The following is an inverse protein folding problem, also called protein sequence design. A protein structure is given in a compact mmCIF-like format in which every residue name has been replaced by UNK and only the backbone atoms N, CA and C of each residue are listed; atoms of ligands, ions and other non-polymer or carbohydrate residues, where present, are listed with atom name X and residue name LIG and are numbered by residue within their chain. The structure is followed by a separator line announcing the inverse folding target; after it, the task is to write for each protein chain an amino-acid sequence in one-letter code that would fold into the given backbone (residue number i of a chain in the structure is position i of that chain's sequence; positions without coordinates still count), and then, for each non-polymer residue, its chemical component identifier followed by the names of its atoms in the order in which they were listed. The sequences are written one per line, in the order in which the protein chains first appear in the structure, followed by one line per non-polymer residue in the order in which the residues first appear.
data_IF_623535684753
#
_entry.id   IF_623535684753
#
_cell.length_a   1.000
_cell.length_b   1.000
_cell.length_c   1.000
_cell.angle_alpha   90.00
_cell.angle_beta   90.00
_cell.angle_gamma   90.00
#
_symmetry.space_group_name_H-M   'P 1'
#
loop_
_entity.id
_entity.type
_entity.pdbx_description
1 polymer ?
#
# COMPACT_ATOMS: atom_id res chain seq x y z
N UNK A 1 42.78 -66.64 20.61
CA UNK A 1 42.85 -66.65 19.02
C UNK A 1 43.02 -65.09 19.19
N UNK A 2 44.35 -64.19 18.67
CA UNK A 2 44.17 -63.44 17.40
C UNK A 2 43.01 -62.22 17.97
N UNK A 3 43.76 -61.14 18.49
CA UNK A 3 44.68 -59.76 17.62
C UNK A 3 43.87 -59.40 16.67
N UNK A 4 44.26 -57.75 16.86
CA UNK A 4 43.74 -56.81 15.58
C UNK A 4 42.70 -56.66 15.61
N UNK A 5 41.93 -55.29 15.80
CA UNK A 5 42.06 -53.74 15.03
C UNK A 5 41.33 -53.38 14.48
N UNK A 6 40.58 -52.14 14.25
CA UNK A 6 40.23 -51.24 13.25
C UNK A 6 38.35 -51.78 13.06
N UNK A 7 37.69 -50.84 13.46
CA UNK A 7 37.82 -49.34 13.24
C UNK A 7 36.52 -48.83 13.74
N UNK A 8 36.85 -47.33 15.00
CA UNK A 8 37.15 -46.44 14.25
C UNK A 8 37.12 -45.51 12.99
N UNK A 9 35.46 -45.59 12.60
CA UNK A 9 34.77 -44.89 11.71
C UNK A 9 33.58 -44.13 12.23
N UNK A 10 33.63 -42.66 13.40
CA UNK A 10 33.19 -41.50 12.27
C UNK A 10 32.55 -41.67 11.43
N UNK A 11 30.96 -41.41 11.44
CA UNK A 11 30.57 -41.56 10.57
C UNK A 11 29.05 -40.39 11.58
N UNK A 12 30.01 -39.44 11.56
CA UNK A 12 29.06 -37.76 11.84
C UNK A 12 28.36 -37.79 10.69
N UNK A 13 26.81 -37.80 11.36
CA UNK A 13 25.68 -37.35 11.01
C UNK A 13 26.05 -35.51 10.45
N UNK A 14 26.16 -35.51 8.95
CA UNK A 14 26.35 -34.16 8.44
C UNK A 14 24.39 -33.74 9.15
N UNK A 15 24.83 -32.86 9.91
CA UNK A 15 23.48 -32.19 10.26
C UNK A 15 23.94 -31.08 8.35
N UNK A 16 22.84 -31.58 7.67
CA UNK A 16 22.71 -30.87 6.10
C UNK A 16 21.46 -29.27 6.73
N UNK A 17 22.59 -28.31 7.23
CA UNK A 17 21.97 -27.35 7.13
C UNK A 17 21.06 -27.05 5.45
N UNK A 18 20.44 -27.40 4.83
CA UNK A 18 20.15 -27.16 3.51
C UNK A 18 20.22 -25.22 3.27
N UNK A 19 21.49 -25.32 3.17
CA UNK A 19 21.96 -23.45 2.15
C UNK A 19 20.78 -23.50 1.02
N UNK A 20 20.22 -22.91 1.48
CA UNK A 20 18.91 -22.38 0.40
C UNK A 20 19.69 -21.78 -1.13
N UNK A 21 20.42 -22.91 -1.57
CA UNK A 21 21.34 -22.51 -2.98
C UNK A 21 20.55 -21.35 -3.73
N UNK A 22 20.75 -19.86 -3.44
CA UNK A 22 19.94 -18.44 -3.88
C UNK A 22 20.20 -18.82 -5.88
N UNK A 23 19.36 -18.29 -6.41
CA UNK A 23 18.99 -18.71 -7.46
C UNK A 23 20.21 -17.81 -8.21
N UNK A 24 20.82 -16.74 -8.17
CA UNK A 24 21.81 -16.25 -8.41
C UNK A 24 22.90 -16.24 -7.65
N UNK A 25 23.05 -16.92 -6.54
CA UNK A 25 24.46 -16.44 -6.00
C UNK A 25 24.85 -15.69 -4.52
N UNK A 26 25.63 -16.25 -3.88
CA UNK A 26 25.69 -15.11 -2.75
C UNK A 26 26.51 -14.48 -2.48
N UNK A 27 26.68 -12.73 -2.15
CA UNK A 27 27.25 -12.31 -2.00
C UNK A 27 27.72 -11.77 -0.16
N UNK A 28 28.96 -12.10 -0.32
CA UNK A 28 29.21 -12.19 1.72
C UNK A 28 28.42 -12.96 2.21
N UNK A 29 27.82 -13.89 1.59
CA UNK A 29 26.82 -14.57 2.12
C UNK A 29 25.18 -14.28 2.41
N UNK A 30 25.14 -13.55 1.96
CA UNK A 30 23.49 -12.59 1.32
C UNK A 30 23.19 -13.29 -0.13
N UNK A 31 22.12 -13.76 0.18
CA UNK A 31 21.66 -13.95 -1.44
C UNK A 31 21.35 -12.80 -2.56
N UNK A 32 22.11 -12.98 -3.70
CA UNK A 32 21.55 -11.52 -4.77
C UNK A 32 21.02 -11.44 -5.13
N UNK A 33 20.65 -10.61 -5.48
CA UNK A 33 18.98 -10.45 -6.26
C UNK A 33 19.36 -9.75 -7.79
N UNK A 34 18.50 -9.97 -8.41
CA UNK A 34 18.65 -10.17 -9.88
C UNK A 34 17.54 -8.66 -9.95
N UNK A 35 18.51 -7.46 -10.63
CA UNK A 35 17.84 -6.25 -10.57
C UNK A 35 17.53 -5.90 -12.36
N UNK A 36 16.35 -5.57 -12.78
CA UNK A 36 15.98 -5.57 -13.93
C UNK A 36 15.09 -4.21 -13.92
N UNK A 37 15.55 -3.42 -15.39
CA UNK A 37 14.81 -2.21 -15.96
C UNK A 37 14.38 -2.52 -17.51
N UNK A 38 12.81 -2.29 -17.15
CA UNK A 38 12.16 -2.34 -19.16
C UNK A 38 12.75 -3.74 -19.62
N UNK A 39 12.31 -4.41 -18.88
CA UNK A 39 13.38 -6.24 -18.99
C UNK A 39 14.58 -6.29 -19.35
N UNK A 40 15.08 -5.47 -19.15
CA UNK A 40 16.76 -5.76 -19.57
C UNK A 40 17.41 -5.66 -17.94
N UNK A 41 18.03 -6.58 -17.84
CA UNK A 41 19.42 -6.66 -16.58
C UNK A 41 20.41 -5.67 -16.21
N UNK A 42 20.24 -4.76 -15.26
CA UNK A 42 21.05 -4.06 -14.89
C UNK A 42 23.02 -4.54 -14.81
N UNK A 43 23.62 -3.37 -14.93
CA UNK A 43 24.91 -3.97 -14.94
C UNK A 43 24.95 -4.12 -13.19
N UNK A 44 25.80 -5.12 -12.82
CA UNK A 44 26.62 -4.98 -11.33
C UNK A 44 27.66 -4.28 -11.79
N UNK A 45 28.26 -3.80 -11.17
CA UNK A 45 29.49 -2.68 -11.25
C UNK A 45 30.18 -3.47 -9.68
N UNK A 46 30.33 -3.31 -8.37
CA UNK A 46 31.10 -3.44 -7.41
C UNK A 46 30.73 -4.18 -6.71
N UNK A 47 29.44 -3.96 -6.25
CA UNK A 47 28.15 -4.45 -5.60
C UNK A 47 27.03 -5.12 -6.39
N UNK A 48 26.37 -6.32 -5.99
CA UNK A 48 25.03 -6.68 -6.24
C UNK A 48 24.29 -6.03 -5.12
N UNK A 49 22.92 -6.03 -5.90
CA UNK A 49 21.74 -6.14 -5.08
C UNK A 49 21.68 -7.54 -4.52
N UNK A 50 21.17 -7.49 -3.12
CA UNK A 50 21.41 -8.32 -1.67
C UNK A 50 20.24 -8.73 -0.77
N UNK A 51 19.82 -9.30 0.12
CA UNK A 51 19.10 -9.98 0.70
C UNK A 51 19.81 -9.47 2.10
N UNK A 52 20.04 -8.73 2.86
CA UNK A 52 20.53 -7.63 4.12
C UNK A 52 19.69 -8.24 5.21
N UNK A 53 19.51 -8.84 6.22
CA UNK A 53 18.52 -8.91 7.04
C UNK A 53 17.44 -9.11 6.43
N UNK A 54 17.30 -10.13 5.62
CA UNK A 54 15.18 -9.69 5.10
C UNK A 54 14.83 -8.71 4.43
N UNK A 55 15.48 -7.85 3.76
CA UNK A 55 15.42 -7.05 3.64
C UNK A 55 16.17 -6.82 1.95
N UNK A 56 15.43 -6.72 0.94
CA UNK A 56 16.43 -6.09 -0.14
C UNK A 56 16.95 -4.78 -0.42
N UNK A 57 18.47 -4.86 -0.64
CA UNK A 57 19.10 -3.59 -0.66
C UNK A 57 19.53 -3.78 -2.15
N UNK A 58 19.55 -2.38 -2.69
CA UNK A 58 20.27 -2.13 -4.01
C UNK A 58 21.22 -0.93 -4.16
N UNK A 59 22.32 -1.38 -4.54
CA UNK A 59 23.42 0.01 -4.34
C UNK A 59 23.08 1.30 -5.10
N UNK A 60 23.19 1.87 -4.38
CA UNK A 60 23.35 3.15 -5.40
C UNK A 60 23.73 3.18 -6.84
N UNK A 61 24.47 2.51 -7.02
CA UNK A 61 25.50 2.36 -8.22
C UNK A 61 24.21 2.06 -9.24
N UNK A 62 23.54 1.15 -9.08
CA UNK A 62 22.34 0.32 -9.76
C UNK A 62 21.56 1.67 -10.19
N UNK A 63 21.02 2.64 -9.05
CA UNK A 63 19.67 3.47 -9.05
C UNK A 63 20.63 4.64 -10.23
N UNK A 64 21.44 4.33 -10.12
CA UNK A 64 22.60 6.12 -11.19
C UNK A 64 22.36 5.04 -12.77
N UNK A 65 22.29 4.17 -12.52
CA UNK A 65 22.01 3.42 -14.36
C UNK A 65 20.72 3.84 -14.43
N UNK A 66 19.63 3.93 -13.86
CA UNK A 66 18.32 4.24 -13.79
C UNK A 66 18.35 6.09 -14.35
N UNK A 67 19.37 6.44 -14.26
CA UNK A 67 19.06 7.95 -14.54
C UNK A 67 19.03 9.00 -13.29
N UNK A 68 18.79 8.00 -12.15
CA UNK A 68 18.56 8.71 -10.90
C UNK A 68 19.89 9.19 -10.07
N UNK A 69 20.35 10.64 -9.75
CA UNK A 69 21.15 11.44 -9.29
C UNK A 69 20.81 11.25 -7.59
N UNK A 70 22.23 10.65 -7.10
CA UNK A 70 22.07 10.44 -6.06
C UNK A 70 23.50 10.88 -5.89
N UNK A 71 22.62 11.75 -4.29
CA UNK A 71 23.91 12.26 -3.50
C UNK A 71 24.29 12.03 -2.13
N UNK A 72 25.35 11.18 -1.98
CA UNK A 72 25.23 11.10 -0.52
C UNK A 72 26.12 12.34 0.05
N UNK A 73 25.65 12.22 1.67
CA UNK A 73 26.24 13.42 2.20
C UNK A 73 26.84 12.18 3.34
N UNK A 74 28.17 12.24 3.67
CA UNK A 74 28.84 11.88 4.86
C UNK A 74 29.10 12.67 5.82
N UNK A 75 28.73 14.01 5.82
CA UNK A 75 28.61 14.89 7.37
C UNK A 75 27.58 14.42 8.12
N UNK A 76 25.89 14.15 7.25
CA UNK A 76 25.09 14.57 7.81
C UNK A 76 24.64 12.76 7.48
N UNK A 77 25.30 11.46 7.06
CA UNK A 77 24.92 10.24 6.97
C UNK A 77 23.72 10.03 6.27
N UNK A 78 23.50 11.08 5.21
CA UNK A 78 22.13 11.11 4.48
C UNK A 78 22.27 10.87 2.54
N UNK A 79 21.28 10.09 2.42
CA UNK A 79 21.03 10.14 0.68
C UNK A 79 20.09 11.19 0.23
N UNK A 80 20.30 11.94 -0.52
CA UNK A 80 19.60 12.83 -1.77
C UNK A 80 19.15 11.81 -2.70
N UNK A 81 18.15 11.14 -3.11
CA UNK A 81 17.87 11.15 -4.52
C UNK A 81 16.90 12.10 -5.38
N UNK A 82 17.45 12.26 -5.95
CA UNK A 82 16.35 12.92 -7.01
C UNK A 82 16.15 11.81 -8.14
N UNK A 83 15.26 11.98 -8.60
CA UNK A 83 14.90 11.38 -10.22
C UNK A 83 15.43 12.14 -10.97
N UNK A 84 16.03 12.12 -12.15
CA UNK A 84 15.78 12.95 -13.50
C UNK A 84 14.56 12.91 -13.72
N UNK A 85 13.80 14.12 -13.47
CA UNK A 85 12.68 14.39 -14.29
C UNK A 85 12.92 14.09 -15.45
N UNK A 86 12.46 12.95 -16.30
CA UNK A 86 12.83 12.56 -17.18
C UNK A 86 12.47 13.79 -17.98
N UNK A 87 13.36 14.39 -18.90
CA UNK A 87 13.49 15.78 -20.21
C UNK A 87 13.44 14.32 -21.21
N UNK A 88 11.96 13.81 -21.14
CA UNK A 88 10.70 12.92 -21.97
C UNK A 88 10.77 14.87 -22.95
N UNK A 89 12.02 14.55 -23.82
CA UNK A 89 11.32 15.71 -25.31
C UNK A 89 10.04 15.37 -25.59
N UNK A 90 9.15 15.65 -24.75
CA UNK A 90 8.01 16.06 -25.69
C UNK A 90 7.91 16.92 -23.86
N UNK A 91 6.73 18.09 -24.28
CA UNK A 91 6.83 19.25 -23.57
C UNK A 91 4.94 18.21 -22.73
N UNK A 92 5.34 17.96 -21.54
CA UNK A 92 4.72 17.57 -20.34
C UNK A 92 3.03 17.92 -20.05
N UNK A 93 2.38 17.51 -21.51
CA UNK A 93 1.32 18.20 -21.49
C UNK A 93 0.46 18.36 -19.59
N UNK A 94 0.29 19.73 -19.59
CA UNK A 94 -0.01 19.71 -18.49
C UNK A 94 -1.27 19.01 -17.65
N UNK A 95 -2.27 19.12 -18.74
CA UNK A 95 -3.28 17.89 -18.32
C UNK A 95 -3.24 16.64 -18.36
N UNK A 96 -1.84 16.01 -19.05
CA UNK A 96 -1.83 14.44 -19.01
C UNK A 96 -1.45 14.46 -17.14
N UNK A 97 -0.71 15.01 -16.53
CA UNK A 97 0.08 15.24 -15.68
C UNK A 97 -0.98 15.19 -14.43
N UNK A 98 -2.10 16.45 -15.01
CA UNK A 98 -3.02 16.41 -13.44
C UNK A 98 -3.99 15.12 -13.31
N UNK A 99 -4.23 15.09 -14.47
CA UNK A 99 -5.03 13.57 -15.13
C UNK A 99 -4.58 12.33 -14.16
N UNK A 100 -3.16 12.00 -14.18
CA UNK A 100 -2.15 10.76 -13.82
C UNK A 100 -2.30 11.20 -12.19
N UNK A 101 -2.31 12.55 -12.11
CA UNK A 101 -1.97 13.11 -10.50
C UNK A 101 -3.50 11.96 -9.59
N UNK A 102 -4.56 12.71 -10.16
CA UNK A 102 -5.98 12.72 -10.19
C UNK A 102 -6.39 11.02 -9.92
N UNK A 103 -5.76 10.21 -11.38
CA UNK A 103 -5.96 8.91 -11.03
C UNK A 103 -5.72 8.14 -9.90
N UNK A 104 -4.51 9.07 -9.35
CA UNK A 104 -3.90 8.13 -8.55
C UNK A 104 -4.20 8.74 -7.15
N UNK A 105 -4.64 10.03 -6.39
CA UNK A 105 -5.18 10.08 -5.54
C UNK A 105 -7.04 9.07 -5.31
N UNK A 106 -7.04 9.67 -6.59
CA UNK A 106 -9.13 8.64 -6.39
C UNK A 106 -8.44 7.09 -6.06
N UNK A 107 -7.08 6.71 -6.48
CA UNK A 107 -7.06 4.92 -6.32
C UNK A 107 -7.10 4.84 -4.44
N UNK A 108 -6.10 6.00 -4.46
CA UNK A 108 -5.49 5.60 -2.81
C UNK A 108 -7.13 6.43 -1.51
N UNK A 109 -8.13 6.64 -2.06
CA UNK A 109 -9.55 7.06 -2.03
C UNK A 109 -10.54 5.67 -1.84
N UNK A 110 -10.20 5.05 -2.76
CA UNK A 110 -10.90 3.93 -3.35
C UNK A 110 -10.84 2.56 -2.06
N UNK A 111 -9.08 2.73 -2.19
CA UNK A 111 -8.70 1.61 -1.25
C UNK A 111 -9.41 1.85 -0.10
N UNK A 112 -9.25 3.47 0.56
CA UNK A 112 -9.92 3.66 1.89
C UNK A 112 -11.31 3.55 1.80
N UNK A 113 -11.91 3.85 0.66
CA UNK A 113 -13.20 3.40 0.73
C UNK A 113 -13.83 1.77 0.98
N UNK A 114 -12.76 1.59 0.27
CA UNK A 114 -12.71 -0.07 0.44
C UNK A 114 -12.68 -0.98 1.84
N UNK A 115 -11.57 -0.55 2.77
CA UNK A 115 -11.56 -0.45 4.40
C UNK A 115 -12.63 0.47 5.22
N UNK A 116 -13.21 1.05 4.60
CA UNK A 116 -14.36 1.53 5.40
C UNK A 116 -14.92 0.62 5.12
N UNK A 117 -15.88 -0.06 4.11
CA UNK A 117 -16.81 -1.25 3.50
C UNK A 117 -16.76 -2.39 4.44
N UNK A 118 -15.49 -3.00 4.09
CA UNK A 118 -14.80 -3.99 4.82
C UNK A 118 -14.77 -4.19 6.62
N UNK A 119 -14.49 -3.07 7.11
CA UNK A 119 -14.67 -2.50 8.16
C UNK A 119 -15.81 -2.54 8.72
N UNK A 120 -17.17 -2.12 8.11
CA UNK A 120 -18.15 -2.23 8.39
C UNK A 120 -19.13 -3.42 8.67
N UNK A 121 -18.73 -4.45 7.37
CA UNK A 121 -18.90 -5.95 7.95
C UNK A 121 -18.30 -6.42 9.06
N UNK A 122 -17.14 -6.26 9.04
CA UNK A 122 -16.22 -6.51 10.22
C UNK A 122 -17.12 -6.44 11.78
N UNK A 123 -17.85 -5.14 12.04
CA UNK A 123 -18.29 -4.55 12.78
C UNK A 123 -19.64 -5.31 13.55
N UNK A 124 -20.29 -5.98 12.17
CA UNK A 124 -21.25 -7.10 12.16
C UNK A 124 -20.77 -8.18 12.90
N UNK A 125 -19.57 -8.81 12.32
CA UNK A 125 -19.05 -9.74 12.86
C UNK A 125 -18.63 -9.67 14.39
N UNK A 126 -18.41 -9.00 14.73
CA UNK A 126 -18.05 -8.34 16.44
C UNK A 126 -19.32 -8.65 17.31
N UNK A 127 -20.35 -7.75 16.12
CA UNK A 127 -21.34 -7.51 17.21
C UNK A 127 -22.19 -9.16 17.97
N UNK A 128 -21.89 -10.01 16.62
CA UNK A 128 -22.01 -11.29 16.99
C UNK A 128 -21.71 -12.43 18.36
N UNK A 129 -20.38 -12.15 18.71
CA UNK A 129 -19.66 -12.47 19.77
C UNK A 129 -20.30 -12.58 20.88
N UNK A 130 -20.12 -13.54 22.05
CA UNK A 130 -20.33 -13.69 23.22
C UNK A 130 -19.55 -13.40 23.96
N UNK A 131 -18.15 -13.20 23.65
CA UNK A 131 -17.21 -13.10 24.89
C UNK A 131 -16.58 -11.64 24.91
N UNK A 132 -17.54 -10.43 24.82
CA UNK A 132 -16.65 -9.28 23.80
C UNK A 132 -15.36 -8.60 24.22
N UNK A 133 -15.18 -8.62 25.83
CA UNK A 133 -14.17 -7.79 26.05
C UNK A 133 -12.88 -8.46 25.62
N UNK A 134 -12.48 -9.74 25.22
CA UNK A 134 -11.03 -10.25 24.48
C UNK A 134 -10.86 -8.95 23.04
N UNK A 135 -12.08 -9.24 22.16
CA UNK A 135 -12.16 -8.62 20.96
C UNK A 135 -11.90 -7.11 21.20
N UNK A 136 -12.10 -6.32 22.28
CA UNK A 136 -12.07 -4.54 22.23
C UNK A 136 -11.10 -4.36 22.00
N UNK A 137 -9.83 -4.95 22.09
CA UNK A 137 -8.37 -4.44 22.13
C UNK A 137 -8.20 -5.12 20.34
N UNK A 138 -8.59 -6.05 19.54
CA UNK A 138 -8.46 -6.25 18.40
C UNK A 138 -9.11 -5.24 17.44
N UNK A 139 -10.25 -5.06 18.07
CA UNK A 139 -11.03 -4.15 17.31
C UNK A 139 -10.78 -2.59 17.49
N UNK A 140 -10.23 -1.95 18.29
CA UNK A 140 -9.19 -1.05 18.26
C UNK A 140 -8.27 -1.05 17.40
N UNK A 141 -7.35 -2.03 17.71
CA UNK A 141 -6.25 -1.87 16.73
C UNK A 141 -6.47 -2.19 15.03
N UNK A 142 -7.81 -2.39 14.83
CA UNK A 142 -8.06 -2.70 13.49
C UNK A 142 -8.89 -1.46 12.86
N UNK A 143 -9.43 -0.84 13.87
CA UNK A 143 -9.82 0.57 13.47
C UNK A 143 -8.95 2.01 13.25
N UNK A 144 -7.89 1.43 14.31
CA UNK A 144 -6.31 2.44 14.19
C UNK A 144 -6.17 2.50 12.92
N UNK A 145 -5.84 1.09 12.34
CA UNK A 145 -5.04 1.04 10.91
C UNK A 145 -6.48 2.00 10.07
N UNK A 146 -7.61 1.35 10.28
CA UNK A 146 -8.18 2.29 8.98
C UNK A 146 -8.32 3.44 9.18
N UNK A 147 -8.27 4.14 10.44
CA UNK A 147 -8.10 5.62 10.76
C UNK A 147 -6.91 6.39 10.17
N UNK A 148 -5.23 5.53 10.29
CA UNK A 148 -4.15 5.83 9.27
C UNK A 148 -4.61 5.70 7.93
N UNK A 149 -4.87 5.01 7.52
CA UNK A 149 -5.59 4.80 6.34
C UNK A 149 -6.51 5.84 5.65
N UNK A 150 -7.09 6.35 6.21
CA UNK A 150 -8.22 7.50 6.05
C UNK A 150 -7.22 8.55 6.18
N UNK A 151 -6.69 8.82 6.96
CA UNK A 151 -5.71 10.10 7.07
C UNK A 151 -4.49 10.11 6.31
N UNK A 152 -4.24 9.05 5.68
CA UNK A 152 -2.77 9.09 4.59
C UNK A 152 -3.88 9.50 2.89
N UNK A 153 -5.13 9.01 3.01
CA UNK A 153 -6.02 9.34 1.82
C UNK A 153 -6.21 10.63 1.62
N UNK A 154 -7.07 10.76 2.79
CA UNK A 154 -7.32 12.46 3.16
C UNK A 154 -6.04 13.50 2.79
N UNK A 155 -5.14 13.77 3.78
CA UNK A 155 -3.79 14.04 3.15
C UNK A 155 -3.73 14.24 1.76
N UNK A 156 -3.59 13.03 1.12
CA UNK A 156 -2.69 13.18 -0.41
C UNK A 156 -3.84 13.85 -1.54
N UNK A 157 -5.41 13.60 -1.37
CA UNK A 157 -6.41 14.42 -1.84
C UNK A 157 -6.64 16.18 -1.23
N UNK A 158 -6.15 16.22 -0.25
CA UNK A 158 -5.97 17.88 0.48
C UNK A 158 -5.14 18.49 -0.35
N UNK A 159 -3.73 17.71 -0.23
CA UNK A 159 -2.60 18.47 -1.14
C UNK A 159 -2.81 18.64 -3.12
N UNK A 160 -3.76 18.00 -3.49
CA UNK A 160 -3.95 17.52 -4.85
C UNK A 160 -5.11 18.83 -5.20
N UNK A 161 -6.14 19.09 -4.54
CA UNK A 161 -6.91 20.03 -4.78
C UNK A 161 -6.53 21.70 -4.70
N UNK A 162 -5.26 21.64 -4.31
CA UNK A 162 -4.54 22.87 -4.28
C UNK A 162 -4.18 23.50 -5.99
N UNK A 163 -3.76 22.02 -6.48
CA UNK A 163 -3.05 21.88 -7.87
C UNK A 163 -3.68 21.63 -8.67
N UNK A 164 -5.01 21.42 -8.86
CA UNK A 164 -5.81 20.45 -9.86
C UNK A 164 -6.90 21.71 -10.57
N UNK A 165 -7.20 21.94 -11.54
CA UNK A 165 -8.02 23.05 -12.46
C UNK A 165 -9.70 22.48 -11.84
N UNK A 166 -10.20 21.77 -11.60
CA UNK A 166 -11.27 21.70 -11.20
C UNK A 166 -11.23 20.01 -9.73
N UNK A 167 -11.73 20.75 -8.80
CA UNK A 167 -11.76 20.05 -7.32
C UNK A 167 -12.71 19.64 -7.01
N UNK A 168 -13.93 19.78 -7.87
CA UNK A 168 -15.07 19.86 -7.02
C UNK A 168 -15.55 18.22 -6.92
N UNK A 169 -15.51 17.36 -8.01
CA UNK A 169 -15.50 16.15 -7.85
C UNK A 169 -14.50 15.43 -6.36
N UNK A 170 -13.24 16.21 -6.28
CA UNK A 170 -12.67 15.77 -5.17
C UNK A 170 -13.15 15.79 -3.96
N UNK A 171 -13.67 17.21 -3.97
CA UNK A 171 -13.87 17.89 -2.42
C UNK A 171 -14.96 17.22 -2.14
N UNK A 172 -16.20 16.19 -3.12
CA UNK A 172 -17.18 15.87 -3.14
C UNK A 172 -16.87 14.63 -1.88
N UNK A 173 -15.89 13.93 -2.69
CA UNK A 173 -15.24 12.55 -2.66
C UNK A 173 -15.00 12.87 -1.21
N UNK A 174 -14.23 13.73 -0.73
CA UNK A 174 -13.43 13.89 0.68
C UNK A 174 -14.64 13.88 1.41
N UNK A 175 -15.55 14.59 1.39
CA UNK A 175 -16.79 15.17 2.23
C UNK A 175 -16.98 13.77 2.45
N UNK A 176 -17.89 13.09 1.46
CA UNK A 176 -18.18 11.73 1.52
C UNK A 176 -17.66 11.20 2.25
N UNK A 177 -16.50 10.68 1.92
CA UNK A 177 -15.50 9.94 2.74
C UNK A 177 -15.61 10.16 4.37
N UNK A 178 -15.31 11.25 4.60
CA UNK A 178 -15.64 11.78 5.63
C UNK A 178 -16.67 11.15 6.69
N UNK A 179 -17.76 11.94 5.70
CA UNK A 179 -19.19 11.02 6.48
C UNK A 179 -19.17 9.50 6.56
N UNK A 180 -18.30 8.99 5.71
CA UNK A 180 -18.67 7.33 5.92
C UNK A 180 -17.77 6.70 7.08
N UNK A 181 -16.48 7.93 7.00
CA UNK A 181 -15.66 7.21 8.28
C UNK A 181 -16.18 8.27 9.74
N UNK A 182 -17.21 8.78 9.66
CA UNK A 182 -17.13 9.23 10.79
C UNK A 182 -18.36 8.33 11.47
N UNK A 183 -19.54 8.06 10.30
CA UNK A 183 -20.55 6.62 10.69
C UNK A 183 -19.99 5.32 11.29
N UNK A 184 -18.77 5.08 10.84
CA UNK A 184 -18.38 3.78 10.99
C UNK A 184 -17.64 3.95 12.43
N UNK A 185 -17.11 4.72 12.87
CA UNK A 185 -16.27 5.48 14.09
C UNK A 185 -17.45 5.86 15.16
N UNK A 186 -18.56 6.19 14.89
CA UNK A 186 -19.87 5.97 15.72
C UNK A 186 -20.76 4.67 16.15
N UNK A 187 -20.76 3.22 15.15
CA UNK A 187 -20.75 2.33 14.79
C UNK A 187 -20.08 1.60 16.37
N UNK A 188 -18.82 1.32 15.84
CA UNK A 188 -17.62 0.63 16.33
C UNK A 188 -17.61 1.39 17.76
N UNK A 189 -17.87 2.29 18.27
CA UNK A 189 -17.73 3.02 19.26
C UNK A 189 -19.66 2.54 20.65
N UNK A 190 -20.35 2.58 19.45
CA UNK A 190 -21.61 2.09 20.51
C UNK A 190 -21.27 0.30 20.56
N UNK A 191 -20.40 -0.75 19.88
CA UNK A 191 -20.03 -2.01 19.79
C UNK A 191 -18.92 -1.89 21.27
N UNK A 192 -18.00 -1.21 21.33
CA UNK A 192 -17.14 -1.77 21.98
C UNK A 192 -18.20 -1.03 23.33
N UNK A 193 -18.83 -0.66 23.76
CA UNK A 193 -19.57 0.39 24.71
C UNK A 193 -20.53 -0.54 25.32
N UNK A 194 -20.99 -2.03 24.39
CA UNK A 194 -21.71 -2.65 24.28
C UNK A 194 -20.67 -4.35 24.91
N UNK A 195 -19.61 -4.24 24.17
CA UNK A 195 -18.67 -5.14 24.71
C UNK A 195 -18.12 -4.93 26.40
N UNK A 196 -17.80 -4.16 26.21
CA UNK A 196 -17.46 -3.62 27.73
C UNK A 196 -18.04 -3.62 28.71
N UNK A 197 -19.11 -4.52 28.35
CA UNK A 197 -20.31 -5.24 29.59
C UNK A 197 -21.16 -3.84 29.82
N UNK A 198 -21.42 -2.62 29.26
CA UNK A 198 -22.53 -1.74 29.53
C UNK A 198 -23.46 -2.05 28.98
N UNK A 199 -24.90 -1.75 29.89
CA UNK A 199 -26.01 -1.79 29.02
C UNK A 199 -26.82 -0.71 28.30
N UNK A 200 -27.37 -0.51 27.33
CA UNK A 200 -28.16 0.52 26.85
C UNK A 200 -29.71 0.23 26.29
N UNK A 201 -30.58 1.26 27.10
CA UNK A 201 -31.50 0.61 26.12
C UNK A 201 -31.82 0.90 24.60
N UNK A 202 -32.62 -0.40 23.88
CA UNK A 202 -32.55 -0.83 22.96
C UNK A 202 -31.79 -0.68 21.84
N UNK A 203 -29.91 -0.95 22.52
CA UNK A 203 -28.75 -1.05 21.61
C UNK A 203 -29.05 -1.69 20.59
N UNK A 204 -29.58 -3.05 20.15
CA UNK A 204 -29.87 -3.78 19.16
C UNK A 204 -30.26 -3.08 17.93
N UNK A 205 -31.70 -2.13 18.35
CA UNK A 205 -31.68 -1.38 17.28
C UNK A 205 -31.17 -0.29 16.69
N UNK A 206 -30.44 0.60 18.33
CA UNK A 206 -29.37 2.12 17.73
C UNK A 206 -28.31 1.32 17.02
N UNK A 207 -28.00 0.16 17.45
CA UNK A 207 -26.67 -0.31 16.75
C UNK A 207 -26.80 -0.42 15.26
N UNK A 208 -28.13 -1.87 15.18
CA UNK A 208 -28.40 -2.12 13.82
C UNK A 208 -28.53 -0.61 12.89
N UNK A 209 -29.30 0.26 13.20
CA UNK A 209 -29.23 1.61 12.49
C UNK A 209 -28.07 2.40 12.38
N UNK A 210 -27.32 2.20 12.91
CA UNK A 210 -25.56 2.84 13.13
C UNK A 210 -24.96 1.94 11.80
N UNK A 211 -25.14 1.05 12.16
CA UNK A 211 -24.42 -0.29 10.86
C UNK A 211 -24.96 0.02 9.54
N UNK A 212 -26.12 0.13 9.37
CA UNK A 212 -26.72 -0.03 8.34
C UNK A 212 -26.54 1.60 7.60
N UNK A 213 -26.48 2.75 8.23
CA UNK A 213 -26.09 3.80 7.49
C UNK A 213 -24.54 3.82 7.25
N UNK A 214 -23.73 3.03 8.32
CA UNK A 214 -22.00 3.00 8.00
C UNK A 214 -21.72 2.14 6.95
N UNK A 215 -22.54 0.90 6.53
CA UNK A 215 -22.62 0.45 5.00
C UNK A 215 -23.07 0.92 4.19
N UNK A 216 -24.04 1.40 4.57
CA UNK A 216 -24.64 2.21 3.03
C UNK A 216 -23.62 3.04 2.89
N UNK A 217 -23.41 4.72 3.71
CA UNK A 217 -21.98 5.50 3.51
C UNK A 217 -21.19 5.22 2.70
N UNK A 218 -20.38 4.10 3.19
CA UNK A 218 -18.96 3.75 2.15
C UNK A 218 -19.29 3.08 1.16
N UNK A 219 -20.59 1.96 1.10
CA UNK A 219 -21.08 1.68 -0.26
C UNK A 219 -21.07 2.59 -0.91
N UNK A 220 -21.97 3.67 -0.81
CA UNK A 220 -22.37 5.18 -1.32
C UNK A 220 -20.90 5.52 -2.14
N UNK A 221 -20.20 5.82 -0.96
CA UNK A 221 -18.47 6.42 -1.04
C UNK A 221 -18.09 5.67 -2.32
N UNK A 222 -17.91 4.48 -2.39
CA UNK A 222 -17.04 3.87 -2.97
C UNK A 222 -17.58 3.70 -4.51
N UNK A 223 -18.99 3.63 -4.29
CA UNK A 223 -19.51 3.82 -5.70
C UNK A 223 -19.20 4.88 -7.17
N UNK A 224 -19.31 5.98 -5.78
CA UNK A 224 -18.72 7.33 -6.38
C UNK A 224 -17.38 7.42 -7.15
N UNK A 225 -16.75 7.34 -6.00
CA UNK A 225 -15.40 6.79 -6.38
C UNK A 225 -14.93 6.38 -7.65
N UNK A 226 -15.57 4.84 -7.71
CA UNK A 226 -15.02 3.76 -8.84
C UNK A 226 -15.28 5.04 -10.23
N UNK A 227 -16.97 5.73 -10.04
CA UNK A 227 -17.45 6.37 -11.04
C UNK A 227 -16.79 7.35 -12.05
N UNK A 228 -16.17 8.06 -10.70
CA UNK A 228 -15.20 9.29 -11.43
C UNK A 228 -13.85 8.11 -12.20
N UNK A 229 -12.99 7.40 -10.84
CA UNK A 229 -11.69 6.50 -11.42
C UNK A 229 -12.39 6.26 -13.34
N UNK A 230 -13.62 5.94 -13.31
CA UNK A 230 -13.64 5.23 -14.70
C UNK A 230 -13.89 6.15 -16.14
N UNK A 231 -14.19 7.60 -15.19
CA UNK A 231 -14.41 8.40 -15.85
C UNK A 231 -12.89 9.47 -16.58
N UNK A 232 -12.11 9.27 -15.50
CA UNK A 232 -10.49 9.70 -15.60
C UNK A 232 -9.64 8.63 -16.60
N UNK A 233 -9.76 7.54 -16.17
CA UNK A 233 -9.59 6.41 -17.06
C UNK A 233 -10.13 6.55 -18.85
N UNK A 234 -10.95 6.77 -18.97
CA UNK A 234 -12.09 7.33 -20.20
C UNK A 234 -11.43 7.91 -20.74
N UNK A 235 -11.21 9.30 -20.46
CA UNK A 235 -10.23 11.06 -20.29
C UNK A 235 -8.55 10.52 -20.84
N UNK A 236 -8.21 9.24 -20.05
CA UNK A 236 -6.43 9.44 -20.18
C UNK A 236 -6.68 8.61 -21.60
N UNK A 237 -7.05 7.47 -22.15
CA UNK A 237 -7.60 7.24 -23.38
C UNK A 237 -8.21 7.54 -24.79
N UNK A 238 -8.94 8.41 -24.55
CA UNK A 238 -8.57 9.50 -25.20
C UNK A 238 -7.42 10.52 -25.81
N UNK A 239 -6.91 10.73 -24.54
CA UNK A 239 -5.78 11.77 -24.62
C UNK A 239 -4.13 11.30 -25.66
N UNK A 240 -4.43 9.25 -25.26
CA UNK A 240 -3.36 8.55 -26.02
C UNK A 240 -4.13 7.96 -27.37
N UNK A 241 -5.28 8.34 -27.91
CA UNK A 241 -5.56 7.77 -29.19
C UNK A 241 -5.40 9.50 -29.94
N UNK A 242 -5.69 10.41 -29.57
CA UNK A 242 -5.14 11.66 -29.87
C UNK A 242 -3.57 12.11 -30.56
N UNK A 243 -3.04 11.05 -29.29
CA UNK A 243 -1.77 11.65 -30.10
C UNK A 243 -1.22 10.27 -31.17
N UNK A 244 -1.45 9.06 -31.52
CA UNK A 244 -1.36 8.00 -32.49
C UNK A 244 -1.64 8.90 -33.51
N UNK A 245 -3.17 9.38 -34.20
CA UNK A 245 -3.44 10.03 -35.07
C UNK A 245 -2.58 10.74 -35.57
N UNK A 246 -1.54 12.02 -34.69
CA UNK A 246 -1.24 12.74 -35.37
C UNK A 246 0.45 12.78 -35.91
N UNK A 247 0.81 11.22 -35.50
CA UNK A 247 2.52 11.22 -35.93
C UNK A 247 2.40 10.45 -37.50
N UNK A 248 1.54 10.16 -38.33
CA UNK A 248 1.36 9.61 -39.28
C UNK A 248 0.74 10.50 -40.42
N UNK A 249 1.66 11.81 -40.37
CA UNK A 249 1.68 12.93 -41.45
C UNK A 249 2.88 12.91 -42.00
#
# INVERSE_FOLDING_TARGET
MKRFILSLLVLSLPVGVAGAATLNGDFEGNPIVQVTSAGQSLKVDELPAMIYKDHTVVPLSMLRQLGVLVTWNPTTYSVNVTMPQLASANPINPAKQELENLINVYQWLKDTDTALLTFSHQLQQYANLTNGNEFVNQLNMDFEELMKQYNESSQMALKLIQTVSNSDDLKSIIKSESDAYNNVQQTKSLLVFKLTGNSMPEFEKQFGISLLNATRSAQKNLNNTNAIIHELQRKNNELLQVKSSNTST
#
